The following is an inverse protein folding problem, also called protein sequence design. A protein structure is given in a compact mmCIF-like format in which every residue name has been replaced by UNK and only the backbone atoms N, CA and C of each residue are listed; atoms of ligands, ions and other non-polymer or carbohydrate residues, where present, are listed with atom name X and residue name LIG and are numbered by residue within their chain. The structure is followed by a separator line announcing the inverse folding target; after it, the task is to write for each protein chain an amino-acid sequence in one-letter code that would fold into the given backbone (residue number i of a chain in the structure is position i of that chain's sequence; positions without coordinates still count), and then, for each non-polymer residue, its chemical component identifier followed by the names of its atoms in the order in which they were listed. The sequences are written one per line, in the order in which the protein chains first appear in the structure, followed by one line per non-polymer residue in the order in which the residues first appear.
data_IF_232717021591
#
_entry.id   IF_232717021591
#
_cell.length_a   1.000
_cell.length_b   1.000
_cell.length_c   1.000
_cell.angle_alpha   90.00
_cell.angle_beta   90.00
_cell.angle_gamma   90.00
#
_symmetry.space_group_name_H-M   'P 1'
#
loop_
_entity.id
_entity.type
_entity.pdbx_description
1 polymer ?
#
# COMPACT_ATOMS: atom_id res chain seq x y z
N UNK A 1 -7.91 29.22 1.59
CA UNK A 1 -7.90 28.56 -0.08
C UNK A 1 -8.68 27.70 -0.03
N UNK A 2 -9.64 27.78 -1.29
CA UNK A 2 -10.73 27.15 -1.83
C UNK A 2 -9.98 25.32 -1.72
N UNK A 3 -10.52 24.21 -1.24
CA UNK A 3 -10.25 22.82 -1.16
C UNK A 3 -10.16 22.40 -2.38
N UNK A 4 -9.23 21.56 -2.96
CA UNK A 4 -9.00 20.85 -4.51
C UNK A 4 -9.95 20.56 -4.17
N UNK A 5 -10.87 20.66 -5.70
CA UNK A 5 -11.94 19.44 -6.04
C UNK A 5 -10.87 18.28 -6.99
N UNK A 6 -11.63 17.38 -7.05
CA UNK A 6 -11.23 16.23 -8.10
C UNK A 6 -12.40 15.83 -8.99
N UNK A 7 -13.04 16.50 -8.74
CA UNK A 7 -14.40 16.07 -9.75
C UNK A 7 -14.10 15.93 -11.14
N UNK A 8 -13.68 16.59 -11.52
CA UNK A 8 -13.03 16.03 -13.55
C UNK A 8 -12.25 15.62 -13.46
N UNK A 9 -11.27 14.86 -12.10
CA UNK A 9 -10.12 14.06 -12.59
C UNK A 9 -10.26 12.37 -12.03
N UNK A 10 -11.65 12.55 -11.47
CA UNK A 10 -11.70 11.15 -11.10
C UNK A 10 -12.73 10.10 -12.00
N UNK A 11 -13.32 11.50 -13.20
CA UNK A 11 -13.40 10.37 -14.20
C UNK A 11 -12.58 9.53 -15.15
N UNK A 12 -11.29 9.61 -14.92
CA UNK A 12 -10.07 9.13 -15.80
C UNK A 12 -10.20 7.66 -14.64
N UNK A 13 -10.74 7.38 -13.35
CA UNK A 13 -11.06 6.10 -12.94
C UNK A 13 -12.00 5.39 -13.81
N UNK A 14 -12.64 5.83 -14.76
CA UNK A 14 -13.58 4.73 -15.34
C UNK A 14 -12.50 4.03 -16.75
N UNK A 15 -11.61 4.88 -16.79
CA UNK A 15 -10.48 3.82 -18.21
C UNK A 15 -10.30 2.72 -18.01
N UNK A 16 -10.66 1.91 -19.31
CA UNK A 16 -10.80 0.13 -18.93
C UNK A 16 -9.13 -0.15 -19.33
N UNK A 17 -9.43 -1.66 -19.94
CA UNK A 17 -8.41 -2.37 -20.45
C UNK A 17 -7.63 -1.94 -21.50
N UNK A 18 -6.43 -1.49 -21.49
CA UNK A 18 -5.59 -1.23 -22.52
C UNK A 18 -5.45 0.42 -22.52
N UNK A 19 -6.82 1.63 -21.97
CA UNK A 19 -6.38 2.51 -21.90
C UNK A 19 -5.04 3.36 -21.17
N UNK A 20 -4.79 4.56 -21.47
CA UNK A 20 -3.41 5.40 -21.00
C UNK A 20 -4.16 6.03 -20.09
N UNK A 21 -3.88 5.38 -18.84
CA UNK A 21 -4.38 6.70 -17.55
C UNK A 21 -3.27 7.87 -17.61
N UNK A 22 -3.62 9.32 -17.45
CA UNK A 22 -2.79 10.11 -17.08
C UNK A 22 -3.04 10.85 -15.92
N UNK A 23 -2.44 11.19 -14.76
CA UNK A 23 -2.71 11.83 -13.89
C UNK A 23 -1.27 11.82 -12.61
N UNK A 24 -1.98 12.31 -11.31
CA UNK A 24 -1.28 12.35 -10.12
C UNK A 24 -1.50 11.14 -9.72
N UNK A 25 -0.76 10.81 -8.80
CA UNK A 25 -0.15 8.90 -7.81
C UNK A 25 -1.31 9.17 -6.88
N UNK A 26 -1.72 9.77 -6.60
CA UNK A 26 -3.10 9.93 -5.46
C UNK A 26 -3.98 9.28 -6.14
N UNK A 27 -4.62 9.61 -7.72
CA UNK A 27 -5.03 9.06 -8.48
C UNK A 27 -5.00 7.74 -9.06
N UNK A 28 -3.96 7.22 -9.37
CA UNK A 28 -3.23 6.00 -9.62
C UNK A 28 -3.44 4.84 -8.54
N UNK A 29 -3.13 5.62 -7.39
CA UNK A 29 -3.35 4.83 -6.18
C UNK A 29 -4.91 4.14 -6.15
N UNK A 30 -6.11 5.35 -6.44
CA UNK A 30 -7.29 4.97 -6.25
C UNK A 30 -8.13 4.21 -7.74
N UNK A 31 -7.01 4.19 -8.62
CA UNK A 31 -7.42 3.62 -10.13
C UNK A 31 -7.54 1.98 -9.63
N UNK A 32 -5.43 1.85 -8.84
CA UNK A 32 -5.24 0.42 -8.69
C UNK A 32 -5.80 -0.25 -7.63
N UNK A 33 -7.02 0.47 -6.85
CA UNK A 33 -7.67 0.12 -5.73
C UNK A 33 -8.90 -0.64 -6.58
N UNK A 34 -9.17 -0.07 -7.74
CA UNK A 34 -10.62 -0.11 -8.47
C UNK A 34 -10.28 -1.42 -9.10
N UNK A 35 -9.23 -1.80 -9.94
CA UNK A 35 -8.40 -2.83 -10.77
C UNK A 35 -8.22 -4.10 -9.98
N UNK A 36 -8.22 -3.55 -8.63
CA UNK A 36 -7.80 -4.82 -7.90
C UNK A 36 -9.13 -5.45 -7.35
N UNK A 37 -10.11 -5.04 -7.30
CA UNK A 37 -11.60 -5.30 -6.90
C UNK A 37 -11.86 -5.39 -5.74
N UNK A 38 -11.35 -4.16 -4.65
CA UNK A 38 -11.52 -3.89 -3.50
C UNK A 38 -12.81 -3.65 -2.85
N UNK A 39 -12.93 -3.94 -2.06
CA UNK A 39 -14.61 -4.07 -1.53
C UNK A 39 -15.23 -3.17 -0.79
N UNK A 40 -13.65 -2.45 0.25
CA UNK A 40 -14.00 -1.40 1.21
C UNK A 40 -12.83 -0.52 1.19
N UNK A 41 -12.94 0.50 1.41
CA UNK A 41 -11.91 1.41 1.74
C UNK A 41 -12.23 2.18 2.86
N UNK A 42 -11.47 2.41 4.16
CA UNK A 42 -11.61 3.18 5.09
C UNK A 42 -10.69 4.41 5.60
N UNK A 43 -10.61 5.41 6.33
CA UNK A 43 -9.38 6.22 5.92
C UNK A 43 -9.96 7.51 7.29
N UNK A 44 -8.85 7.99 7.49
CA UNK A 44 -8.89 9.36 8.42
C UNK A 44 -7.41 10.83 7.29
N UNK A 45 -8.09 11.66 7.26
CA UNK A 45 -7.42 12.45 6.99
C UNK A 45 -5.84 12.65 7.68
N UNK A 46 -4.87 12.97 6.75
CA UNK A 46 -3.57 13.52 7.15
C UNK A 46 -2.54 13.34 6.31
N UNK A 47 -1.77 14.47 5.84
CA UNK A 47 -1.35 15.09 4.85
C UNK A 47 0.05 14.44 4.78
N UNK A 48 0.61 13.79 3.41
CA UNK A 48 0.46 14.22 2.33
C UNK A 48 -0.46 12.70 1.53
N UNK A 49 -1.50 12.19 2.63
CA UNK A 49 -2.10 11.25 2.01
C UNK A 49 -3.66 11.51 1.77
N UNK A 50 -3.80 12.86 2.55
CA UNK A 50 -5.49 13.66 2.65
C UNK A 50 -6.55 13.63 1.25
N UNK A 51 -5.83 13.64 0.37
CA UNK A 51 -6.03 13.64 -0.99
C UNK A 51 -6.75 12.08 -1.32
N UNK A 52 -6.21 11.33 -0.94
CA UNK A 52 -7.10 10.21 -1.09
C UNK A 52 -8.29 9.90 -0.71
N UNK A 53 -8.49 10.59 0.29
CA UNK A 53 -9.86 10.26 0.39
C UNK A 53 -10.82 11.51 0.17
N UNK A 54 -9.87 12.33 -0.61
CA UNK A 54 -10.82 13.51 -1.55
C UNK A 54 -11.32 12.85 -2.79
N UNK A 55 -10.49 12.29 -3.33
CA UNK A 55 -10.58 11.77 -4.63
C UNK A 55 -11.71 10.02 -4.44
N UNK A 56 -11.79 9.57 -3.40
CA UNK A 56 -12.83 8.47 -2.70
C UNK A 56 -13.96 9.33 -2.86
N UNK A 57 -14.18 10.42 -1.87
CA UNK A 57 -15.74 11.14 -1.72
C UNK A 57 -16.18 11.64 -3.28
N UNK A 58 -14.81 12.25 -4.09
CA UNK A 58 -15.44 12.64 -5.08
C UNK A 58 -15.75 11.46 -6.31
N UNK A 59 -15.52 10.31 -6.21
CA UNK A 59 -15.45 9.12 -6.95
C UNK A 59 -16.72 8.47 -6.27
N UNK A 60 -17.61 9.21 -5.49
CA UNK A 60 -18.82 7.70 -4.72
C UNK A 60 -19.59 7.05 -5.99
N UNK A 61 -19.96 7.90 -7.09
CA UNK A 61 -21.06 7.11 -8.10
C UNK A 61 -20.10 6.02 -8.66
N UNK A 62 -18.49 6.05 -9.08
CA UNK A 62 -17.78 5.10 -9.22
C UNK A 62 -17.77 3.59 -8.55
N UNK A 63 -17.60 4.46 -6.69
CA UNK A 63 -17.37 3.42 -5.62
C UNK A 63 -19.16 2.63 -5.74
N UNK A 64 -20.31 2.98 -5.73
CA UNK A 64 -21.69 2.84 -5.79
C UNK A 64 -21.58 1.53 -7.04
N UNK A 65 -20.98 2.03 -8.30
CA UNK A 65 -21.26 1.17 -9.71
C UNK A 65 -20.82 0.31 -9.32
N UNK A 66 -19.51 -0.25 -8.31
CA UNK A 66 -18.96 -1.12 -8.14
C UNK A 66 -19.01 -1.97 -6.75
N UNK A 67 -19.73 -1.56 -6.45
CA UNK A 67 -20.28 -2.13 -4.55
C UNK A 67 -19.57 -1.96 -3.81
N UNK A 68 -18.45 -0.72 -3.93
CA UNK A 68 -17.40 -0.93 -3.08
C UNK A 68 -17.82 0.18 -1.72
N UNK A 69 -17.64 -0.15 -0.25
CA UNK A 69 -17.57 0.61 1.07
C UNK A 69 -16.59 1.38 0.81
N UNK A 70 -17.25 2.84 1.37
CA UNK A 70 -16.60 3.98 1.31
C UNK A 70 -16.40 4.72 2.93
N UNK A 71 -15.70 5.02 3.66
CA UNK A 71 -16.04 5.56 4.54
C UNK A 71 -15.21 6.16 5.30
N UNK A 72 -15.23 7.85 5.51
CA UNK A 72 -14.63 8.70 6.50
C UNK A 72 -14.73 8.21 7.96
N UNK A 73 -13.36 7.78 8.39
CA UNK A 73 -13.57 7.08 9.90
C UNK A 73 -13.40 8.22 11.16
N UNK A 74 -13.50 7.91 11.89
CA UNK A 74 -13.24 8.92 13.27
C UNK A 74 -12.62 8.73 13.80
N UNK A 75 -11.50 7.80 12.99
CA UNK A 75 -9.69 8.44 13.93
C UNK A 75 -9.53 7.03 13.04
N UNK A 76 -7.92 6.96 12.73
CA UNK A 76 -6.80 6.13 12.03
C UNK A 76 -7.45 4.75 12.67
N UNK A 77 -7.59 4.53 14.15
CA UNK A 77 -7.87 3.20 14.45
C UNK A 77 -9.20 2.59 14.18
N UNK A 78 -10.08 3.50 14.08
CA UNK A 78 -10.92 3.32 13.64
C UNK A 78 -11.16 2.88 11.81
N UNK A 79 -10.25 3.29 11.22
CA UNK A 79 -10.33 3.05 9.90
C UNK A 79 -9.71 1.60 9.84
N UNK A 80 -7.98 1.64 10.70
CA UNK A 80 -7.58 0.21 10.68
C UNK A 80 -9.12 -0.99 11.16
N UNK A 81 -9.52 -0.75 12.22
CA UNK A 81 -10.40 -1.55 12.59
C UNK A 81 -11.52 -2.40 11.43
N UNK A 82 -11.49 -1.47 10.75
CA UNK A 82 -12.54 -2.04 9.64
C UNK A 82 -11.43 -3.22 8.52
N UNK A 83 -10.54 -2.85 8.51
CA UNK A 83 -9.88 -4.21 8.14
C UNK A 83 -9.64 -5.85 8.40
N UNK A 84 -10.29 -5.61 10.11
CA UNK A 84 -11.24 -6.83 10.31
C UNK A 84 -12.09 -7.56 9.59
N UNK A 85 -12.75 -6.86 8.70
CA UNK A 85 -13.66 -7.77 7.48
C UNK A 85 -13.24 -8.63 6.70
N UNK A 86 -11.77 -8.07 6.46
CA UNK A 86 -10.71 -9.05 5.67
C UNK A 86 -10.36 -10.54 6.52
N UNK A 87 -10.31 -10.53 8.23
CA UNK A 87 -10.21 -11.72 8.47
C UNK A 87 -11.12 -12.62 8.59
N UNK A 88 -12.46 -12.18 8.65
CA UNK A 88 -13.34 -13.37 8.41
C UNK A 88 -14.00 -13.52 6.82
N UNK A 89 -13.96 -12.91 5.84
CA UNK A 89 -14.08 -12.83 4.50
C UNK A 89 -13.15 -12.96 3.46
N UNK A 90 -12.99 -13.65 2.70
CA UNK A 90 -11.63 -13.22 1.56
C UNK A 90 -12.25 -12.03 0.65
N UNK A 91 -12.32 -10.83 1.17
CA UNK A 91 -12.21 -9.60 0.78
C UNK A 91 -11.41 -9.00 1.02
N UNK A 92 -11.21 -7.67 -0.26
CA UNK A 92 -10.16 -6.72 -0.22
C UNK A 92 -10.42 -5.64 0.32
N UNK A 93 -9.63 -5.15 1.67
CA UNK A 93 -10.24 -3.69 2.05
C UNK A 93 -8.58 -3.36 2.39
N UNK A 94 -8.61 -1.77 1.98
CA UNK A 94 -7.50 -0.67 2.52
C UNK A 94 -8.03 -0.16 3.34
N UNK A 95 -7.29 0.43 3.94
CA UNK A 95 -7.28 1.76 5.46
C UNK A 95 -6.19 2.64 5.05
N UNK A 96 -6.31 3.53 4.98
CA UNK A 96 -6.03 4.66 4.69
C UNK A 96 -5.49 5.79 5.81
N UNK A 97 -4.79 6.56 6.03
CA UNK A 97 -4.31 7.97 7.21
C UNK A 97 -2.49 7.85 6.88
N UNK A 98 -2.27 8.81 7.35
CA UNK A 98 -0.94 9.59 7.97
C UNK A 98 0.03 8.77 8.36
N UNK A 99 1.17 8.55 7.84
CA UNK A 99 2.17 7.32 8.82
C UNK A 99 2.35 8.36 10.59
N UNK A 100 3.48 7.89 11.04
CA UNK A 100 3.90 8.47 12.72
C UNK A 100 2.53 8.34 13.33
N UNK A 101 2.03 9.63 12.87
CA UNK A 101 0.14 9.95 13.75
C UNK A 101 -0.56 8.68 13.88
N UNK A 102 -0.59 8.44 12.74
CA UNK A 102 -1.71 7.38 12.15
C UNK A 102 -1.62 6.21 12.65
N UNK A 103 -0.32 5.61 12.77
CA UNK A 103 0.30 4.62 12.73
C UNK A 103 0.37 4.47 14.63
N UNK A 104 1.37 5.27 14.84
CA UNK A 104 0.69 5.46 16.49
C UNK A 104 -0.62 5.21 17.29
N UNK A 105 -1.75 5.87 16.37
CA UNK A 105 -3.04 5.92 16.75
C UNK A 105 -3.45 4.48 16.47
N UNK A 106 -3.24 3.90 15.19
CA UNK A 106 -4.02 2.89 14.85
C UNK A 106 -2.80 1.32 15.24
N UNK A 107 -2.11 1.63 16.42
CA UNK A 107 -0.94 0.79 16.64
C UNK A 107 -1.70 -0.44 17.31
N UNK A 108 -2.45 -0.75 18.04
CA UNK A 108 -3.36 -1.73 18.58
C UNK A 108 -4.18 -2.84 17.81
N UNK A 109 -5.25 -1.92 16.75
CA UNK A 109 -5.61 -2.35 15.64
C UNK A 109 -4.93 -2.95 14.70
N UNK A 110 -3.68 -2.33 14.16
CA UNK A 110 -2.70 -2.94 13.39
C UNK A 110 -1.88 -4.67 13.96
N UNK A 111 -1.86 -4.36 15.17
CA UNK A 111 -0.95 -5.49 15.70
C UNK A 111 -2.13 -6.45 15.91
N UNK A 112 -3.23 -6.41 16.47
CA UNK A 112 -4.04 -7.20 16.64
C UNK A 112 -4.16 -7.65 15.19
N UNK A 113 -4.46 -6.88 14.16
CA UNK A 113 -4.34 -7.65 12.75
C UNK A 113 -3.20 -8.78 12.32
N UNK A 114 -2.45 -8.08 12.52
CA UNK A 114 -1.29 -8.58 12.31
C UNK A 114 -1.03 -9.94 12.89
N UNK A 115 -1.10 -10.28 14.14
CA UNK A 115 -1.52 -11.08 15.14
C UNK A 115 -2.12 -12.37 14.35
N UNK A 116 -3.58 -11.94 14.81
CA UNK A 116 -4.82 -12.98 14.01
C UNK A 116 -3.92 -13.46 12.55
N UNK A 117 -3.52 -12.52 11.89
CA UNK A 117 -3.58 -12.51 10.19
C UNK A 117 -5.17 -12.25 9.47
N UNK A 118 -5.23 -12.80 8.24
CA UNK A 118 -6.16 -12.18 7.44
C UNK A 118 -6.28 -13.21 6.37
N UNK A 119 -7.72 -13.22 6.45
CA UNK A 119 -8.05 -14.64 4.64
C UNK A 119 -8.08 -13.36 3.47
N UNK A 120 -8.95 -12.56 3.64
CA UNK A 120 -8.71 -11.49 2.67
C UNK A 120 -7.33 -10.47 2.25
N UNK A 121 -7.03 -9.79 0.95
CA UNK A 121 -6.48 -8.86 1.14
C UNK A 121 -6.25 -7.60 2.13
N UNK A 122 -5.95 -7.49 3.09
CA UNK A 122 -5.41 -5.95 3.23
C UNK A 122 -4.89 -5.24 3.63
N UNK A 123 -4.80 -4.18 3.08
CA UNK A 123 -3.53 -3.07 2.82
C UNK A 123 -3.99 -1.71 3.10
N UNK A 124 -2.86 -1.22 3.92
CA UNK A 124 -2.74 0.00 4.88
C UNK A 124 -1.84 0.95 4.02
N UNK A 125 -2.19 2.03 3.66
CA UNK A 125 -1.72 2.98 2.81
C UNK A 125 -1.33 4.30 3.54
N UNK A 126 -0.15 4.31 3.83
CA UNK A 126 0.30 5.52 4.66
C UNK A 126 1.18 6.63 3.57
N UNK A 127 0.82 7.47 4.04
CA UNK A 127 1.50 9.13 3.83
C UNK A 127 2.39 9.31 4.53
N UNK A 128 3.83 9.31 3.74
CA UNK A 128 4.82 10.09 4.67
C UNK A 128 5.67 10.97 4.25
N UNK A 129 5.70 12.12 5.20
CA UNK A 129 6.73 13.47 4.97
C UNK A 129 7.83 13.86 5.64
N UNK A 130 8.31 12.81 6.46
CA UNK A 130 9.71 13.37 7.61
C UNK A 130 10.76 14.09 6.40
N UNK A 131 10.82 15.04 6.51
CA UNK A 131 12.12 15.70 6.08
C UNK A 131 12.08 16.60 4.78
N UNK A 132 10.52 16.84 4.59
CA UNK A 132 10.64 17.36 3.00
C UNK A 132 8.92 17.93 3.29
N UNK A 133 8.20 17.17 4.18
CA UNK A 133 6.90 18.37 4.47
C UNK A 133 6.32 18.88 5.91
N UNK A 134 5.55 18.94 5.97
CA UNK A 134 5.45 19.64 7.54
C UNK A 134 4.99 19.18 8.46
N UNK A 135 5.70 17.66 8.92
CA UNK A 135 5.34 16.89 9.77
C UNK A 135 6.47 17.29 11.14
N UNK A 136 5.41 17.11 11.93
CA UNK A 136 5.94 17.32 13.61
C UNK A 136 6.71 16.81 13.80
N UNK A 137 6.66 15.19 14.38
CA UNK A 137 7.13 14.15 14.61
C UNK A 137 7.80 13.83 13.10
N UNK A 138 9.03 13.41 13.33
CA UNK A 138 10.13 12.59 12.20
C UNK A 138 10.51 11.36 12.16
N UNK A 139 9.32 10.35 12.90
CA UNK A 139 9.17 9.14 12.79
C UNK A 139 8.71 8.26 11.83
N UNK A 140 9.29 7.30 11.56
CA UNK A 140 9.82 6.27 10.15
C UNK A 140 8.80 5.32 10.86
N UNK A 141 7.92 5.36 9.80
CA UNK A 141 7.18 4.06 9.09
C UNK A 141 6.94 2.28 8.82
N UNK A 142 8.40 2.56 8.67
CA UNK A 142 9.44 1.16 8.31
C UNK A 142 9.72 0.95 9.47
N UNK A 143 9.70 1.59 11.16
CA UNK A 143 10.26 0.89 12.12
C UNK A 143 8.82 0.61 12.56
N UNK A 144 7.56 1.10 12.54
CA UNK A 144 6.19 1.01 12.48
C UNK A 144 6.01 -0.55 11.97
N UNK A 145 6.23 -1.21 10.91
CA UNK A 145 5.80 -1.88 10.15
C UNK A 145 7.03 -3.31 10.60
N UNK A 146 8.09 -2.85 11.11
CA UNK A 146 8.88 -3.84 11.55
C UNK A 146 8.56 -4.20 13.32
N UNK A 147 7.99 -3.38 14.18
CA UNK A 147 7.65 -4.29 15.61
C UNK A 147 6.47 -4.69 15.24
N UNK A 148 5.43 -4.04 14.08
CA UNK A 148 3.93 -4.38 14.26
C UNK A 148 3.91 -6.03 13.14
N UNK A 149 5.32 -6.32 13.03
CA UNK A 149 5.64 -7.79 11.75
C UNK A 149 4.79 -7.16 10.86
N UNK A 150 4.09 -6.14 10.09
CA UNK A 150 3.89 -6.10 8.97
C UNK A 150 4.31 -6.00 7.35
N UNK A 151 4.53 -6.96 6.37
CA UNK A 151 4.89 -6.13 5.35
C UNK A 151 4.83 -4.35 5.12
N UNK A 152 6.39 -4.49 4.48
CA UNK A 152 6.14 -3.29 3.62
C UNK A 152 6.76 -2.75 2.80
N UNK A 153 5.53 -2.19 1.54
CA UNK A 153 5.95 -2.09 0.50
C UNK A 153 6.11 -0.74 -0.01
N UNK A 154 7.73 -0.18 -0.82
CA UNK A 154 7.85 1.45 -0.26
C UNK A 154 8.55 1.56 -2.36
N UNK A 155 7.24 1.68 -3.11
CA UNK A 155 7.88 2.01 -4.51
C UNK A 155 8.56 2.47 -4.73
N UNK A 156 9.18 2.78 -5.72
CA UNK A 156 9.82 3.98 -7.05
C UNK A 156 8.47 4.70 -6.54
N UNK A 157 8.82 6.27 -7.24
CA UNK A 157 7.85 7.11 -7.48
C UNK A 157 7.53 7.63 -8.93
N UNK A 158 6.95 6.23 -9.00
CA UNK A 158 6.45 6.48 -10.79
C UNK A 158 4.85 5.80 -10.88
N UNK A 159 3.88 6.61 -11.71
CA UNK A 159 2.93 5.66 -11.64
C UNK A 159 2.86 4.05 -11.76
N UNK A 160 3.69 3.60 -12.89
CA UNK A 160 3.66 2.30 -13.06
C UNK A 160 3.90 1.48 -11.98
N UNK A 161 4.97 1.80 -10.91
CA UNK A 161 5.58 1.22 -9.76
C UNK A 161 4.51 1.37 -8.61
N UNK A 162 3.99 2.25 -8.79
CA UNK A 162 2.59 2.53 -7.16
C UNK A 162 1.46 1.62 -7.64
N UNK A 163 1.02 1.98 -8.90
CA UNK A 163 0.07 0.76 -9.36
C UNK A 163 0.24 -1.03 -9.25
N UNK A 164 1.60 -1.12 -9.19
CA UNK A 164 1.79 -2.42 -9.17
C UNK A 164 2.12 -2.82 -7.72
N UNK A 165 2.66 -1.99 -6.89
CA UNK A 165 2.75 -2.01 -5.81
C UNK A 165 1.41 -2.27 -5.03
N UNK A 166 0.22 -1.37 -4.90
CA UNK A 166 -1.03 -2.22 -4.85
C UNK A 166 -2.13 -3.10 -4.97
N UNK A 167 -1.09 -3.54 -6.17
CA UNK A 167 -1.69 -4.81 -6.45
C UNK A 167 -1.15 -6.04 -6.50
N UNK A 168 0.49 -5.83 -6.12
CA UNK A 168 1.45 -6.94 -5.58
C UNK A 168 0.76 -6.72 -3.65
N UNK A 169 0.27 -5.75 -3.18
CA UNK A 169 0.20 -5.60 -2.05
C UNK A 169 -0.73 -6.95 -1.48
N UNK A 170 -2.05 -6.52 -2.14
CA UNK A 170 -3.30 -7.37 -2.10
C UNK A 170 -2.63 -8.64 -2.15
N UNK A 171 -2.33 -9.25 -3.53
CA UNK A 171 -1.55 -10.39 -3.41
C UNK A 171 -0.66 -11.11 -2.80
N UNK A 172 0.39 -10.39 -1.82
CA UNK A 172 1.18 -10.91 -1.11
C UNK A 172 0.48 -10.56 -0.08
N UNK A 173 -0.33 -10.34 0.73
CA UNK A 173 -1.79 -10.19 1.96
C UNK A 173 -2.22 -11.58 1.65
N UNK A 174 -2.92 -11.75 0.83
CA UNK A 174 -3.56 -13.08 0.39
C UNK A 174 -2.59 -14.12 0.38
N UNK A 175 -1.48 -14.30 -0.33
CA UNK A 175 -0.50 -15.09 -0.63
C UNK A 175 0.05 -15.54 0.87
N UNK A 176 0.05 -14.45 2.11
CA UNK A 176 0.75 -14.05 3.12
C UNK A 176 -0.03 -14.71 4.38
N UNK A 177 -1.52 -14.50 4.40
CA UNK A 177 -2.24 -14.22 5.15
C UNK A 177 -1.79 -12.83 6.27
N UNK A 178 -0.91 -12.29 5.53
CA UNK A 178 -0.49 -10.91 6.45
C UNK A 178 -1.39 -9.74 5.95
N UNK A 179 -1.20 -8.46 7.12
CA UNK A 179 -1.58 -7.59 6.22
C UNK A 179 -0.72 -6.92 5.82
N UNK A 180 -0.45 -5.86 4.41
CA UNK A 180 0.64 -5.29 3.49
C UNK A 180 0.48 -3.98 4.06
N UNK A 181 1.68 -3.20 4.69
CA UNK A 181 1.83 -1.76 4.36
C UNK A 181 2.40 -1.25 3.31
N UNK A 182 1.16 -0.13 2.43
CA UNK A 182 1.97 0.50 1.15
C UNK A 182 2.47 1.99 1.81
N UNK A 183 3.58 2.03 1.66
CA UNK A 183 4.18 3.72 2.08
C UNK A 183 4.46 4.73 1.16
N UNK A 184 3.61 5.36 0.58
CA UNK A 184 3.64 6.51 -0.01
C UNK A 184 4.03 7.79 0.39
N UNK A 185 5.74 7.97 -0.16
CA UNK A 185 5.97 9.33 0.37
C UNK A 185 5.48 10.90 -0.55
N UNK A 186 5.66 12.03 0.10
CA UNK A 186 4.92 13.06 -0.33
C UNK A 186 5.15 13.00 -2.05
N UNK A 187 6.07 12.69 -2.53
CA UNK A 187 6.68 13.01 -3.95
C UNK A 187 5.87 11.57 -4.84
N UNK A 188 6.01 10.51 -4.34
CA UNK A 188 4.79 9.20 -4.56
C UNK A 188 3.58 9.42 -4.92
N UNK A 189 3.01 10.61 -3.32
CA UNK A 189 1.63 11.11 -3.63
C UNK A 189 1.37 12.22 -4.37
N UNK A 190 2.58 12.74 -4.86
CA UNK A 190 2.16 14.50 -5.76
C UNK A 190 2.69 13.82 -7.23
N UNK A 191 3.52 12.94 -7.59
CA UNK A 191 4.27 12.12 -9.03
C UNK A 191 3.37 12.83 -10.02
N UNK A 192 3.33 13.30 -11.18
CA UNK A 192 2.57 13.17 -12.46
C UNK A 192 3.14 11.97 -12.90
N UNK A 193 2.32 11.70 -14.12
CA UNK A 193 2.63 10.73 -14.77
C UNK A 193 1.76 9.92 -15.77
N UNK A 194 2.19 8.74 -16.36
CA UNK A 194 1.15 7.89 -17.05
C UNK A 194 1.20 6.12 -17.26
N UNK A 195 0.13 5.21 -17.12
CA UNK A 195 0.64 4.02 -16.87
C UNK A 195 -1.01 3.62 -18.39
N UNK A 196 -0.47 2.28 -18.64
CA UNK A 196 -1.76 1.51 -18.99
C UNK A 196 -2.44 1.26 -17.77
N UNK A 197 -4.10 1.40 -18.09
CA UNK A 197 -4.88 1.04 -16.85
C UNK A 197 -5.82 -0.51 -18.08
N UNK A 198 -5.76 -1.10 -16.62
CA UNK A 198 -6.83 -2.18 -17.12
C UNK A 198 -8.37 -1.87 -16.65
N UNK A 199 -9.16 -3.06 -16.67
CA UNK A 199 -10.32 -2.67 -16.37
C UNK A 199 -10.67 -2.84 -14.96
N UNK A 200 -12.07 -2.11 -13.94
CA UNK A 200 -11.83 -1.96 -13.04
C UNK A 200 -12.75 -3.25 -12.57
N UNK A 201 -12.49 -4.38 -11.36
CA UNK A 201 -13.18 -4.98 -11.01
C UNK A 201 -13.68 -4.99 -9.66
N UNK A 202 -15.25 -5.53 -10.01
CA UNK A 202 -15.74 -6.09 -8.64
C UNK A 202 -15.50 -6.64 -8.06
N UNK A 203 -15.45 -6.55 -6.56
CA UNK A 203 -15.01 -7.63 -5.54
C UNK A 203 -16.07 -8.84 -5.80
N UNK A 204 -15.31 -10.43 -5.98
CA UNK A 204 -16.36 -11.11 -5.99
C UNK A 204 -17.64 -11.30 -4.73
N UNK A 205 -17.09 -10.78 -3.73
CA UNK A 205 -18.26 -10.60 -2.39
C UNK A 205 -17.49 -9.27 -1.72
N UNK A 206 -19.04 -8.71 -1.84
CA UNK A 206 -19.30 -7.71 -1.40
C UNK A 206 -19.37 -7.51 0.05
N UNK A 207 -19.26 -5.89 0.94
CA UNK A 207 -19.64 -6.32 1.91
C UNK A 207 -21.23 -5.99 2.46
N UNK A 208 -21.99 -6.07 1.98
CA UNK A 208 -23.20 -6.38 2.01
C UNK A 208 -23.34 -8.02 2.17
N UNK A 209 -22.97 -8.02 1.17
CA UNK A 209 -23.56 -10.11 1.39
C UNK A 209 -22.66 -10.34 2.16
N UNK A 210 -21.59 -10.12 2.99
CA UNK A 210 -20.58 -9.96 4.17
C UNK A 210 -21.37 -10.11 5.04
N UNK A 211 -22.67 -9.04 5.28
CA UNK A 211 -23.49 -8.43 6.70
C UNK A 211 -24.66 -9.89 6.28
N UNK A 212 -24.97 -9.77 5.52
CA UNK A 212 -26.16 -11.09 5.44
C UNK A 212 -25.76 -12.26 5.31
N UNK A 213 -24.62 -12.67 5.33
CA UNK A 213 -23.70 -14.17 5.74
C UNK A 213 -22.72 -14.15 6.64
N UNK A 214 -23.34 -13.79 8.20
CA UNK A 214 -21.84 -13.31 8.90
C UNK A 214 -21.62 -14.66 9.27
N UNK A 215 -20.30 -14.16 8.98
CA UNK A 215 -18.81 -15.84 9.77
C UNK A 215 -18.44 -15.24 10.77
N UNK A 216 -17.87 -16.03 11.37
CA UNK A 216 -17.06 -15.44 12.46
C UNK A 216 -15.87 -16.53 12.41
N UNK A 217 -14.58 -16.56 12.07
CA UNK A 217 -13.63 -17.48 12.49
C UNK A 217 -13.22 -17.63 13.74
N UNK A 218 -13.66 -18.00 14.92
CA UNK A 218 -13.33 -17.99 16.25
C UNK A 218 -11.81 -18.21 16.67
N UNK A 219 -10.90 -18.86 15.16
CA UNK A 219 -9.60 -19.44 14.89
C UNK A 219 -8.87 -18.13 15.11
N UNK A 220 -9.42 -17.46 14.70
CA UNK A 220 -8.65 -16.11 14.70
C UNK A 220 -8.66 -15.17 15.82
N UNK A 221 -9.44 -15.41 16.53
CA UNK A 221 -9.53 -14.68 17.67
C UNK A 221 -8.14 -14.51 18.31
N UNK A 222 -7.47 -12.88 18.94
CA UNK A 222 -6.37 -12.88 19.04
C UNK A 222 -6.15 -13.42 20.61
N UNK A 223 -6.45 -14.28 21.29
CA UNK A 223 -6.75 -14.27 22.72
C UNK A 223 -6.16 -15.70 22.97
N UNK A 224 -5.70 -15.83 24.05
CA UNK A 224 -4.91 -17.21 24.82
C UNK A 224 -6.03 -18.16 25.12
N UNK A 225 -5.31 -19.57 24.16
CA UNK A 225 -4.25 -20.00 23.90
C UNK A 225 -4.15 -19.72 22.49
N UNK A 226 -4.95 -19.57 21.85
CA UNK A 226 -4.93 -19.10 19.89
C UNK A 226 -3.77 -17.87 19.70
N UNK A 227 -3.57 -16.90 20.32
CA UNK A 227 -2.49 -15.90 20.28
C UNK A 227 -1.02 -16.63 20.32
N UNK A 228 -0.74 -17.39 21.01
CA UNK A 228 0.32 -18.38 20.83
C UNK A 228 0.42 -19.34 19.27
N UNK A 229 -0.53 -19.95 19.22
CA UNK A 229 -0.52 -20.42 18.20
C UNK A 229 -0.59 -19.51 16.74
N UNK A 230 -0.65 -18.24 16.84
CA UNK A 230 -0.91 -17.10 15.52
C UNK A 230 0.66 -16.97 15.80
N UNK A 231 1.35 -16.54 16.79
CA UNK A 231 2.83 -16.51 16.34
C UNK A 231 3.37 -17.51 15.78
N UNK A 232 3.50 -18.88 15.98
CA UNK A 232 3.76 -19.75 15.52
C UNK A 232 3.76 -19.99 14.00
N UNK A 233 2.01 -20.21 14.06
CA UNK A 233 1.91 -19.71 12.61
C UNK A 233 2.46 -18.81 11.49
N UNK A 234 2.72 -17.73 11.90
CA UNK A 234 2.93 -16.41 11.49
C UNK A 234 4.65 -16.86 11.15
N UNK A 235 4.89 -16.91 12.07
CA UNK A 235 6.86 -17.68 11.44
C UNK A 235 7.22 -19.18 11.04
N UNK A 236 6.20 -19.94 11.10
CA UNK A 236 6.76 -21.15 10.29
C UNK A 236 6.35 -21.15 9.27
N UNK A 237 4.99 -20.40 8.66
CA UNK A 237 4.37 -20.33 7.37
C UNK A 237 3.67 -18.94 6.85
N UNK A 238 3.44 -18.34 7.54
CA UNK A 238 3.36 -16.57 7.32
C UNK A 238 4.33 -15.77 6.70
N UNK A 239 5.38 -15.91 7.24
CA UNK A 239 6.59 -15.23 6.87
C UNK A 239 7.67 -16.34 5.63
N UNK A 240 7.12 -17.32 5.86
CA UNK A 240 7.88 -17.68 4.60
C UNK A 240 7.37 -18.37 3.40
N UNK A 241 5.64 -18.00 3.39
CA UNK A 241 4.92 -17.74 2.17
C UNK A 241 5.28 -16.04 1.68
N UNK A 242 5.55 -14.91 2.63
CA UNK A 242 6.06 -13.77 1.62
C UNK A 242 7.11 -13.62 1.32
N UNK A 243 8.00 -14.39 1.98
CA UNK A 243 9.26 -14.25 1.06
C UNK A 243 9.02 -14.86 -0.36
N UNK A 244 8.77 -16.07 -0.10
CA UNK A 244 8.22 -16.79 -1.74
C UNK A 244 7.90 -16.46 -2.29
N UNK A 245 6.60 -15.61 -2.41
CA UNK A 245 5.95 -14.74 -2.76
C UNK A 245 6.86 -13.68 -3.06
N UNK A 246 7.72 -12.75 -2.33
CA UNK A 246 8.52 -11.58 -2.78
C UNK A 246 9.35 -11.74 -3.48
N UNK A 247 10.14 -12.57 -3.66
CA UNK A 247 11.09 -13.71 -4.40
C UNK A 247 10.32 -13.83 -5.66
N UNK A 248 9.69 -14.92 -5.91
CA UNK A 248 9.04 -15.10 -7.03
C UNK A 248 8.51 -14.40 -7.94
N UNK A 249 7.90 -13.31 -7.18
CA UNK A 249 7.31 -11.64 -7.70
C UNK A 249 8.62 -11.03 -8.50
N UNK A 250 9.91 -10.90 -8.11
CA UNK A 250 10.81 -9.80 -8.23
C UNK A 250 10.17 -8.63 -8.11
N UNK A 251 9.96 -8.34 -6.57
CA UNK A 251 9.12 -7.13 -6.02
C UNK A 251 10.34 -6.25 -5.92
N UNK A 252 11.53 -6.89 -5.85
CA UNK A 252 12.67 -6.09 -5.78
C UNK A 252 13.32 -5.86 -7.18
N UNK A 253 14.02 -5.04 -7.62
CA UNK A 253 15.06 -4.30 -8.55
C UNK A 253 16.05 -4.16 -8.33
N UNK A 254 16.67 -4.86 -9.69
CA UNK A 254 17.89 -4.99 -9.46
C UNK A 254 18.51 -4.04 -11.01
N UNK A 255 19.32 -3.34 -11.07
CA UNK A 255 19.69 -2.54 -12.31
C UNK A 255 21.34 -2.44 -12.06
N UNK A 256 21.90 -3.28 -13.12
CA UNK A 256 23.44 -3.64 -13.59
C UNK A 256 23.81 -3.83 -15.20
N UNK A 257 24.36 -2.22 -15.47
CA UNK A 257 24.99 -2.47 -17.13
C UNK A 257 26.32 -2.77 -16.83
N UNK A 258 26.97 -2.64 -15.95
CA UNK A 258 28.16 -2.81 -15.62
C UNK A 258 28.58 -3.78 -14.35
N UNK A 259 29.87 -4.16 -14.72
CA UNK A 259 30.14 -4.94 -13.27
C UNK A 259 31.10 -4.18 -12.53
N UNK A 260 31.05 -3.24 -11.47
CA UNK A 260 31.38 -2.59 -10.74
C UNK A 260 31.64 -3.29 -9.18
N UNK A 261 32.92 -3.17 -8.64
CA UNK A 261 33.22 -3.75 -7.34
C UNK A 261 32.16 -3.21 -6.57
N UNK A 262 31.64 -2.33 -6.53
CA UNK A 262 30.79 -1.67 -5.90
C UNK A 262 29.17 -1.40 -6.08
N UNK A 263 28.38 -1.96 -5.24
CA UNK A 263 27.04 -1.54 -5.64
C UNK A 263 26.30 -0.99 -4.71
N UNK A 264 25.00 -0.50 -5.00
CA UNK A 264 24.33 0.43 -4.14
C UNK A 264 22.81 0.09 -3.83
N UNK A 265 22.30 -0.21 -2.67
CA UNK A 265 21.25 -0.47 -2.19
C UNK A 265 20.44 0.78 -1.98
N UNK A 266 19.56 0.84 -2.45
CA UNK A 266 18.35 2.17 -1.97
C UNK A 266 17.23 1.21 -1.92
N UNK A 267 16.27 2.11 -0.93
CA UNK A 267 14.67 2.08 -0.86
C UNK A 267 13.94 2.50 -2.02
N UNK A 268 12.61 1.85 -2.56
CA UNK A 268 12.31 2.62 -3.67
C UNK A 268 11.94 3.61 -3.75
N UNK A 269 11.27 4.25 -2.49
CA UNK A 269 10.96 5.98 -2.30
C UNK A 269 12.08 7.07 -2.63
N UNK A 270 13.09 6.32 -1.94
CA UNK A 270 14.28 7.42 -2.68
C UNK A 270 15.12 7.15 -3.83
N UNK A 271 14.68 6.21 -4.77
CA UNK A 271 15.22 5.88 -6.25
C UNK A 271 15.75 7.07 -6.99
N UNK A 272 14.43 8.08 -7.50
CA UNK A 272 14.93 9.23 -7.57
C UNK A 272 15.95 10.57 -7.07
N UNK A 273 15.77 10.34 -6.24
CA UNK A 273 16.86 11.35 -5.53
C UNK A 273 18.04 10.43 -5.28
N UNK A 274 18.64 9.00 -4.92
CA UNK A 274 19.90 8.57 -5.53
C UNK A 274 20.68 9.10 -7.10
N UNK A 275 19.59 8.48 -7.89
CA UNK A 275 19.85 8.58 -9.56
C UNK A 275 20.57 10.40 -9.88
N UNK A 276 19.56 11.39 -8.86
CA UNK A 276 19.86 12.73 -9.26
C UNK A 276 21.04 13.07 -8.74
N UNK A 277 21.74 12.46 -6.99
CA UNK A 277 23.07 12.42 -6.67
C UNK A 277 23.88 11.88 -7.21
N UNK A 278 23.62 10.54 -8.45
CA UNK A 278 24.92 10.02 -8.86
C UNK A 278 25.20 10.78 -10.56
N UNK A 279 23.84 11.64 -11.09
CA UNK A 279 23.90 12.34 -12.41
C UNK A 279 25.18 13.62 -11.86
N UNK A 280 24.91 14.15 -10.61
CA UNK A 280 25.59 15.15 -10.52
C UNK A 280 27.00 14.80 -10.02
N UNK A 281 27.37 13.49 -9.57
CA UNK A 281 28.65 12.92 -9.53
C UNK A 281 29.07 12.17 -10.86
N UNK A 282 28.66 12.32 -12.12
CA UNK A 282 29.09 11.62 -13.14
C UNK A 282 28.61 10.30 -13.11
N UNK A 283 28.22 9.88 -12.50
CA UNK A 283 27.87 8.50 -12.32
C UNK A 283 27.03 8.06 -12.89
N UNK A 284 26.16 8.74 -13.02
CA UNK A 284 24.83 8.54 -14.20
C UNK A 284 24.49 9.57 -15.15
N UNK A 285 23.72 8.86 -16.34
CA UNK A 285 23.58 10.11 -17.12
C UNK A 285 21.93 10.66 -16.49
N UNK A 286 21.62 11.41 -17.66
CA UNK A 286 19.97 11.97 -17.58
C UNK A 286 18.23 11.08 -18.05
N UNK A 287 19.27 9.91 -18.15
CA UNK A 287 17.97 9.08 -18.59
C UNK A 287 17.72 8.10 -16.96
N UNK A 288 18.54 8.41 -16.39
CA UNK A 288 18.90 7.36 -14.87
C UNK A 288 19.24 6.08 -14.77
N UNK A 289 20.58 5.59 -16.13
CA UNK A 289 21.18 5.01 -16.53
C UNK A 289 22.09 5.15 -15.17
N UNK A 290 22.63 4.28 -14.31
CA UNK A 290 23.71 4.04 -13.37
C UNK A 290 25.22 3.36 -14.19
N UNK A 291 26.08 3.77 -14.16
CA UNK A 291 26.76 3.12 -13.75
C UNK A 291 27.17 1.99 -12.70
N UNK A 292 26.98 2.05 -11.68
CA UNK A 292 27.12 1.09 -10.40
C UNK A 292 26.20 0.55 -10.67
N UNK A 293 26.16 -0.70 -10.24
CA UNK A 293 25.03 -1.77 -9.66
C UNK A 293 24.21 -1.07 -8.64
N UNK A 294 22.78 -1.07 -9.39
CA UNK A 294 21.40 -0.74 -7.82
C UNK A 294 20.64 -1.92 -7.89
N UNK A 295 20.38 -2.19 -6.39
CA UNK A 295 19.51 -2.89 -5.88
C UNK A 295 18.35 -1.74 -5.14
N UNK A 296 16.88 -1.72 -5.74
CA UNK A 296 16.49 -0.97 -5.34
C UNK A 296 14.70 -2.11 -4.61
N UNK A 297 14.88 -2.03 -3.45
CA UNK A 297 14.02 -2.57 -2.23
C UNK A 297 12.97 -1.43 -2.38
N UNK A 298 12.39 -2.37 -2.60
CA UNK A 298 10.73 -1.93 -3.05
C UNK A 298 9.88 -2.61 -1.84
N UNK A 299 10.30 -3.90 -1.36
CA UNK A 299 9.93 -4.43 0.21
C UNK A 299 10.72 -4.60 1.13
N UNK A 300 10.85 -4.27 2.38
CA UNK A 300 11.91 -4.07 3.51
C UNK A 300 11.85 -5.44 4.51
N UNK A 301 11.16 -6.28 4.48
CA UNK A 301 11.05 -7.45 5.51
C UNK A 301 11.95 -8.67 4.80
N UNK A 302 12.61 -8.80 3.94
CA UNK A 302 13.12 -9.33 2.76
C UNK A 302 14.74 -9.93 2.76
N UNK A 303 14.98 -8.32 3.52
CA UNK A 303 16.42 -8.66 3.99
C UNK A 303 16.67 -8.15 5.09
N UNK A 304 16.90 -9.45 5.69
CA UNK A 304 17.60 -10.33 6.74
C UNK A 304 19.13 -11.54 6.30
#
# INVERSE_FOLDING_TARGET
MAERSFTEEVKKLRLGEGEVFRGEGILAVTKALLESGVAYVAGYQGAPISHLMDVLADAQDILTEHGIHFENSASEATAAATLAASVNYPLRGAATFKSTVGTNVASDALANLASGGVTGGALIIVGEDYGEGSSIMQERGHAFAMKSQIWLLDPRPNLPSIVAAVKAGFELSEASHTPVMLQLRIRACHVHGQFTASANRRSPFTLREAMNQPRRDTSRIVLPPMSFAHEKEKVQQRWPAAVKFISGRGLNEFFAENEDDVGLIVQGGNYNTLLRVLERLGVADVFGRSRMPLYVMKDRKSVV
#
